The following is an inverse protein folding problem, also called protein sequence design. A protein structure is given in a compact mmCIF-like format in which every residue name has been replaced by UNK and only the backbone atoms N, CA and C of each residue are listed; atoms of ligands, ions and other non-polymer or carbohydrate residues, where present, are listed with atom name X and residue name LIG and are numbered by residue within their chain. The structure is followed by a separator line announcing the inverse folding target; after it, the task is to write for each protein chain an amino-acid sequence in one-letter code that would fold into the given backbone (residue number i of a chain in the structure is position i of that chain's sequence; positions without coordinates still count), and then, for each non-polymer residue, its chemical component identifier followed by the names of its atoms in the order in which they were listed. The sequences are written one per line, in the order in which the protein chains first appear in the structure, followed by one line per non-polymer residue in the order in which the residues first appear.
data_IF_886908501873
#
_entry.id   IF_886908501873
#
_cell.length_a   1.000
_cell.length_b   1.000
_cell.length_c   1.000
_cell.angle_alpha   90.00
_cell.angle_beta   90.00
_cell.angle_gamma   90.00
#
_symmetry.space_group_name_H-M   'P 1'
#
loop_
_entity.id
_entity.type
_entity.pdbx_description
1 polymer ?
#
# COMPACT_ATOMS: atom_id res chain seq x y z
N UNK A 1 1.57 -28.40 -10.26
CA UNK A 1 1.42 -28.24 -8.77
C UNK A 1 2.34 -28.26 -7.76
N UNK A 2 3.82 -28.58 -7.60
CA UNK A 2 5.05 -28.89 -6.85
C UNK A 2 5.51 -27.32 -7.10
N UNK A 3 5.81 -27.15 -8.12
CA UNK A 3 6.13 -25.54 -8.66
C UNK A 3 5.17 -24.36 -7.91
N UNK A 4 3.72 -24.86 -7.98
CA UNK A 4 3.51 -23.13 -7.08
C UNK A 4 3.67 -23.41 -6.37
N UNK A 5 3.86 -24.21 -4.85
CA UNK A 5 4.39 -24.15 -3.42
C UNK A 5 5.62 -23.97 -3.31
N UNK A 6 6.83 -24.25 -4.18
CA UNK A 6 8.02 -23.72 -4.10
C UNK A 6 7.89 -22.00 -4.66
N UNK A 7 7.08 -21.69 -5.24
CA UNK A 7 6.48 -20.53 -5.41
C UNK A 7 6.28 -19.67 -3.82
N UNK A 8 5.10 -20.44 -3.54
CA UNK A 8 5.01 -19.89 -2.06
C UNK A 8 5.82 -19.78 -1.18
N UNK A 9 6.67 -20.96 -0.95
CA UNK A 9 7.98 -20.55 -0.43
C UNK A 9 9.04 -19.69 -0.05
N UNK A 10 8.88 -19.23 -1.09
CA UNK A 10 9.98 -17.93 -1.32
C UNK A 10 9.46 -16.62 -1.12
N UNK A 11 8.31 -16.48 -1.80
CA UNK A 11 6.89 -15.72 -1.43
C UNK A 11 6.97 -15.54 -0.53
N UNK A 12 6.65 -16.35 0.84
CA UNK A 12 7.14 -16.72 2.69
C UNK A 12 8.06 -15.93 2.58
N UNK A 13 8.97 -16.53 2.26
CA UNK A 13 10.39 -16.33 2.17
C UNK A 13 10.84 -15.06 2.47
N UNK A 14 10.39 -14.11 1.17
CA UNK A 14 10.57 -12.98 0.68
C UNK A 14 9.94 -12.30 2.10
N UNK A 15 8.56 -12.42 2.24
CA UNK A 15 8.03 -11.33 3.16
C UNK A 15 8.45 -11.84 4.43
N UNK A 16 8.97 -12.86 4.81
CA UNK A 16 9.31 -13.08 6.30
C UNK A 16 10.79 -12.18 6.27
N UNK A 17 11.65 -12.36 5.15
CA UNK A 17 12.75 -11.45 5.33
C UNK A 17 13.11 -10.05 5.09
N UNK A 18 12.11 -9.97 4.40
CA UNK A 18 11.28 -8.26 4.57
C UNK A 18 10.83 -7.40 5.95
N UNK A 19 10.21 -8.61 6.61
CA UNK A 19 10.12 -8.55 7.94
C UNK A 19 10.51 -8.11 9.09
N UNK A 20 11.58 -9.01 9.04
CA UNK A 20 12.74 -9.30 9.81
C UNK A 20 13.85 -8.14 9.82
N UNK A 21 14.08 -7.84 8.84
CA UNK A 21 14.70 -6.26 7.79
C UNK A 21 13.86 -5.02 8.29
N UNK A 22 12.43 -5.17 8.09
CA UNK A 22 11.79 -3.85 9.20
C UNK A 22 11.83 -4.25 9.77
N UNK A 23 12.08 -5.02 10.99
CA UNK A 23 11.63 -4.91 12.38
C UNK A 23 13.23 -4.30 13.10
N UNK A 24 13.88 -4.27 12.43
CA UNK A 24 15.60 -4.04 13.09
C UNK A 24 15.80 -2.73 12.62
N UNK A 25 15.19 -2.33 11.68
CA UNK A 25 14.94 -1.25 10.77
C UNK A 25 14.15 -0.36 10.67
N UNK A 26 13.06 0.03 11.94
CA UNK A 26 11.99 0.61 11.92
C UNK A 26 11.88 1.58 11.25
N UNK A 27 12.38 2.30 10.64
CA UNK A 27 12.77 3.74 9.66
C UNK A 27 12.79 3.46 7.83
N UNK A 28 13.24 2.26 7.56
CA UNK A 28 14.08 1.73 6.31
C UNK A 28 12.36 1.22 5.50
N UNK A 29 11.28 1.17 6.18
CA UNK A 29 10.41 0.27 5.36
C UNK A 29 9.89 0.70 4.36
N UNK A 30 9.84 2.02 4.42
CA UNK A 30 8.85 3.03 3.38
C UNK A 30 10.23 2.78 2.11
N UNK A 31 11.39 3.02 2.80
CA UNK A 31 12.74 3.11 1.95
C UNK A 31 12.63 1.75 1.08
N UNK A 32 12.74 0.64 1.59
CA UNK A 32 12.85 -0.50 1.15
C UNK A 32 11.75 -0.62 -0.10
N UNK A 33 10.65 -0.28 0.46
CA UNK A 33 9.50 -0.14 -0.07
C UNK A 33 9.43 0.61 -1.76
N UNK A 34 9.72 1.79 -1.55
CA UNK A 34 10.16 2.81 -2.80
C UNK A 34 11.04 2.24 -3.37
N UNK A 35 12.28 1.46 -3.23
CA UNK A 35 13.23 1.06 -3.58
C UNK A 35 12.77 -0.36 -4.37
N UNK A 36 11.88 -0.94 -3.79
CA UNK A 36 11.42 -2.50 -4.58
C UNK A 36 10.44 -1.91 -5.61
N UNK A 37 9.78 -0.69 -5.27
CA UNK A 37 8.74 -0.16 -6.44
C UNK A 37 9.41 0.07 -7.99
N UNK A 38 10.94 1.04 -7.46
CA UNK A 38 11.40 1.60 -8.48
C UNK A 38 11.82 0.46 -9.06
N UNK A 39 12.60 -0.41 -8.31
CA UNK A 39 12.65 -1.90 -9.29
C UNK A 39 12.26 -2.21 -10.26
N UNK A 40 10.36 -2.35 -9.69
CA UNK A 40 9.24 -3.28 -10.34
C UNK A 40 9.10 -2.08 -11.95
N UNK A 41 8.80 -0.74 -11.66
CA UNK A 41 9.07 0.27 -12.85
C UNK A 41 9.95 -0.22 -14.17
N UNK A 42 11.18 0.06 -13.68
CA UNK A 42 12.15 -0.93 -14.80
C UNK A 42 12.17 -2.10 -14.71
N UNK A 43 11.44 -3.17 -14.15
CA UNK A 43 11.37 -4.48 -14.72
C UNK A 43 10.37 -4.81 -15.49
N UNK A 44 8.82 -3.80 -15.26
CA UNK A 44 7.56 -3.43 -15.93
C UNK A 44 7.92 -2.52 -16.98
N UNK A 45 8.99 -2.27 -18.01
CA UNK A 45 9.07 -1.48 -18.94
C UNK A 45 8.35 -1.41 -20.31
N UNK A 46 7.44 -3.09 -20.28
CA UNK A 46 6.92 -3.33 -21.48
C UNK A 46 5.45 -3.36 -21.34
N UNK A 47 5.18 -3.47 -19.65
CA UNK A 47 3.52 -3.12 -19.20
C UNK A 47 2.86 -1.95 -18.74
N UNK A 48 2.43 -1.56 -19.33
CA UNK A 48 2.16 0.36 -19.53
C UNK A 48 1.03 -0.11 -18.00
N UNK A 49 -0.17 -0.74 -17.95
CA UNK A 49 -0.79 -1.36 -16.66
C UNK A 49 -0.20 -1.12 -15.46
N UNK A 50 1.11 -2.39 -15.43
CA UNK A 50 1.84 -1.85 -14.64
C UNK A 50 2.44 -0.96 -13.83
N UNK A 51 2.89 -0.23 -15.18
CA UNK A 51 3.94 1.29 -14.47
C UNK A 51 3.12 1.95 -14.01
N UNK A 52 1.89 2.00 -14.27
CA UNK A 52 0.67 3.01 -13.77
C UNK A 52 0.27 2.65 -12.54
N UNK A 53 0.30 1.83 -12.17
CA UNK A 53 -0.29 1.06 -10.72
C UNK A 53 0.92 1.31 -9.88
N UNK A 54 2.53 1.06 -10.77
CA UNK A 54 4.00 0.83 -9.89
C UNK A 54 4.15 2.83 -9.49
N UNK A 55 3.87 3.28 -10.47
CA UNK A 55 4.21 5.12 -10.31
C UNK A 55 3.20 5.39 -9.08
N UNK A 56 1.97 5.26 -9.34
CA UNK A 56 1.22 5.68 -8.15
C UNK A 56 1.27 5.11 -6.89
N UNK A 57 1.77 3.81 -6.55
CA UNK A 57 2.14 3.32 -5.26
C UNK A 57 3.37 4.47 -5.08
N UNK A 58 4.55 4.43 -5.88
CA UNK A 58 5.78 5.27 -5.83
C UNK A 58 5.24 6.69 -5.18
N UNK A 59 4.81 7.59 -6.08
CA UNK A 59 4.29 8.43 -5.61
C UNK A 59 3.65 8.80 -4.23
N UNK A 60 2.62 7.95 -3.69
CA UNK A 60 1.74 8.04 -3.07
C UNK A 60 2.84 7.49 -1.46
N UNK A 61 3.31 6.62 -1.62
CA UNK A 61 4.36 6.33 -0.80
C UNK A 61 5.42 7.04 -0.13
N UNK A 62 5.99 8.11 -1.48
CA UNK A 62 7.34 9.04 -1.26
C UNK A 62 6.35 10.53 -0.26
N UNK A 63 5.09 10.27 -0.46
CA UNK A 63 3.89 11.68 -0.21
C UNK A 63 3.90 10.90 1.91
N UNK A 64 3.71 10.05 2.09
CA UNK A 64 3.56 9.01 3.49
C UNK A 64 4.96 9.49 3.86
N UNK A 65 6.00 8.59 3.03
CA UNK A 65 7.22 8.86 3.78
C UNK A 65 7.47 10.40 4.44
N UNK A 66 7.48 11.30 3.55
CA UNK A 66 7.19 13.03 3.88
C UNK A 66 6.67 13.32 4.74
N UNK A 67 5.42 12.71 4.78
CA UNK A 67 4.28 12.98 5.87
C UNK A 67 4.81 12.26 7.50
N UNK A 68 5.45 10.86 7.68
CA UNK A 68 5.57 10.28 8.23
C UNK A 68 7.39 11.29 9.41
N UNK A 69 8.00 11.49 8.32
CA UNK A 69 9.20 12.00 8.52
C UNK A 69 9.16 13.42 9.30
N UNK A 70 7.90 14.21 8.94
CA UNK A 70 7.44 15.54 9.08
C UNK A 70 6.64 15.22 10.76
N UNK A 71 6.35 14.10 10.99
CA UNK A 71 5.30 13.79 12.43
C UNK A 71 6.60 13.28 13.56
N UNK A 72 7.57 12.14 12.98
CA UNK A 72 8.88 12.84 13.64
C UNK A 72 9.87 13.56 13.96
N UNK A 73 10.08 14.50 12.86
CA UNK A 73 10.38 15.54 13.33
C UNK A 73 9.92 16.34 14.16
N UNK A 74 8.34 16.48 14.69
CA UNK A 74 7.34 17.46 15.69
C UNK A 74 7.65 16.64 16.52
N UNK A 75 7.93 15.24 16.76
CA UNK A 75 7.95 14.70 18.07
C UNK A 75 9.50 14.28 18.85
N UNK A 76 10.52 14.71 17.94
CA UNK A 76 12.12 15.27 18.78
C UNK A 76 12.24 16.90 19.14
N UNK A 77 10.83 17.60 18.87
CA UNK A 77 10.82 18.83 18.89
C UNK A 77 10.00 19.20 20.39
N UNK A 78 9.78 18.19 20.70
CA UNK A 78 8.72 18.26 22.53
C UNK A 78 6.92 17.88 21.97
N UNK A 79 6.81 17.17 20.75
CA UNK A 79 5.54 17.05 20.42
C UNK A 79 4.62 16.04 21.52
N UNK A 80 3.66 16.40 22.58
CA UNK A 80 3.50 15.33 23.25
C UNK A 80 2.92 13.89 22.47
N UNK A 81 3.44 12.74 23.39
CA UNK A 81 3.30 11.09 22.15
C UNK A 81 1.71 11.23 22.15
N UNK A 82 0.65 11.15 22.65
CA UNK A 82 -0.27 10.62 22.53
C UNK A 82 -0.75 11.94 21.25
N UNK A 83 -0.75 13.30 20.88
CA UNK A 83 -0.99 14.30 20.07
C UNK A 83 0.14 13.54 18.32
N UNK A 84 1.42 13.22 18.48
CA UNK A 84 2.13 12.47 17.59
C UNK A 84 1.68 11.13 16.58
N UNK A 85 0.76 10.17 17.88
CA UNK A 85 0.68 8.80 17.61
C UNK A 85 -1.16 9.57 16.92
N UNK A 86 -1.36 10.59 16.89
CA UNK A 86 -2.88 11.18 16.46
C UNK A 86 -2.51 10.97 15.19
N UNK A 87 -1.47 12.24 15.05
CA UNK A 87 -0.92 13.01 13.57
C UNK A 87 -0.63 11.59 12.67
N UNK A 88 0.21 10.79 13.17
CA UNK A 88 0.86 9.40 12.46
C UNK A 88 -0.27 8.78 11.80
N UNK A 89 -1.29 7.78 13.02
CA UNK A 89 -2.28 7.36 12.47
C UNK A 89 -3.33 7.93 11.53
N UNK A 90 -3.61 9.15 12.06
CA UNK A 90 -4.55 10.34 11.01
C UNK A 90 -3.90 10.36 9.12
N UNK A 91 -2.67 10.96 9.56
CA UNK A 91 -1.91 10.82 8.03
C UNK A 91 -1.77 9.66 7.28
N UNK A 92 -2.03 8.35 7.68
CA UNK A 92 -1.89 7.15 7.07
C UNK A 92 -2.88 6.86 6.51
N UNK A 93 -4.02 6.99 7.61
CA UNK A 93 -5.31 6.87 7.04
C UNK A 93 -6.33 7.40 5.75
N UNK A 94 -5.47 9.14 5.79
CA UNK A 94 -6.10 9.76 4.92
C UNK A 94 -5.16 9.31 3.74
N UNK A 95 -3.89 8.81 3.38
CA UNK A 95 -3.29 8.23 2.16
C UNK A 95 -3.63 7.44 2.21
N UNK A 96 -3.92 5.93 2.90
CA UNK A 96 -4.40 5.08 2.27
C UNK A 96 -5.79 4.98 1.89
N UNK A 97 -7.07 5.87 2.35
CA UNK A 97 -8.01 6.53 1.85
C UNK A 97 -8.06 6.59 0.66
N UNK A 98 -6.77 7.99 -0.09
CA UNK A 98 -6.83 8.51 -0.94
C UNK A 98 -6.03 6.99 -2.16
N UNK A 99 -5.32 6.44 -1.43
CA UNK A 99 -5.04 5.27 -2.33
C UNK A 99 -5.68 4.43 -2.97
N UNK A 100 -6.76 4.01 -1.88
CA UNK A 100 -8.12 2.97 -2.27
C UNK A 100 -8.88 4.07 -3.33
N UNK A 101 -9.71 5.06 -2.95
CA UNK A 101 -9.94 5.86 -4.11
C UNK A 101 -9.28 5.78 -5.22
N UNK A 102 -8.39 6.25 -5.43
CA UNK A 102 -7.75 6.26 -6.85
C UNK A 102 -7.58 4.88 -7.46
N UNK A 103 -7.22 4.02 -6.58
CA UNK A 103 -7.47 2.84 -7.55
C UNK A 103 -9.20 2.05 -7.74
N UNK A 104 -10.09 2.29 -7.02
CA UNK A 104 -11.30 2.49 -7.50
C UNK A 104 -11.38 3.02 -8.87
N UNK A 105 -10.77 4.21 -9.32
CA UNK A 105 -10.86 4.65 -10.38
C UNK A 105 -9.70 4.60 -11.49
N UNK A 106 -8.93 3.63 -11.17
CA UNK A 106 -7.27 3.74 -11.42
C UNK A 106 -7.34 3.50 -13.32
N UNK A 107 -8.63 2.65 -13.81
CA UNK A 107 -8.34 2.27 -14.76
C UNK A 107 -8.78 3.69 -16.00
N UNK A 108 -9.95 4.18 -15.08
CA UNK A 108 -10.90 5.41 -15.97
C UNK A 108 -9.23 6.42 -16.24
N UNK A 109 -8.74 6.72 -14.72
CA UNK A 109 -8.03 8.17 -14.77
C UNK A 109 -6.70 7.66 -15.74
N UNK A 110 -6.23 6.01 -15.53
CA UNK A 110 -5.50 5.58 -16.81
C UNK A 110 -5.70 5.65 -18.35
N UNK A 111 -6.75 5.81 -18.55
CA UNK A 111 -7.34 5.53 -19.72
C UNK A 111 -7.43 7.13 -20.55
N UNK A 112 -7.53 8.29 -19.34
CA UNK A 112 -7.79 9.56 -19.44
C UNK A 112 -6.38 10.30 -19.94
N UNK A 113 -5.27 9.58 -19.20
CA UNK A 113 -3.51 10.00 -18.96
C UNK A 113 -3.25 9.22 -20.57
N UNK A 114 -3.49 7.63 -21.19
CA UNK A 114 -3.13 7.41 -22.55
C UNK A 114 -3.41 8.21 -23.45
N UNK A 115 -5.07 8.65 -23.38
CA UNK A 115 -5.96 9.05 -24.63
C UNK A 115 -5.09 10.51 -24.78
N UNK A 116 -4.23 11.22 -24.20
CA UNK A 116 -4.11 12.73 -24.25
C UNK A 116 -2.41 12.47 -24.53
N UNK A 117 -1.36 11.35 -24.13
CA UNK A 117 -0.54 11.33 -24.25
C UNK A 117 0.12 10.25 -25.04
N UNK A 118 -0.30 9.35 -25.42
CA UNK A 118 -0.50 7.88 -26.38
C UNK A 118 -1.76 7.80 -27.00
N UNK A 119 -2.59 8.51 -27.49
CA UNK A 119 -3.54 8.72 -28.04
C UNK A 119 -4.13 6.68 -28.88
N UNK A 120 -2.68 6.17 -29.50
CA UNK A 120 -2.90 4.85 -30.16
C UNK A 120 -2.73 3.63 -29.29
N UNK A 121 -2.36 3.92 -27.81
CA UNK A 121 -2.05 2.89 -27.38
C UNK A 121 -3.00 2.77 -26.05
N UNK A 122 -4.41 3.55 -26.36
CA UNK A 122 -5.43 3.24 -25.32
C UNK A 122 -6.02 1.91 -24.59
N UNK A 123 -5.87 1.26 -25.88
CA UNK A 123 -6.60 -0.46 -26.06
C UNK A 123 -5.38 -1.68 -25.01
N UNK A 124 -4.39 -1.13 -24.27
CA UNK A 124 -3.65 -1.61 -23.47
C UNK A 124 -3.66 -1.67 -22.30
N UNK A 125 -4.82 -0.46 -22.19
CA UNK A 125 -5.22 0.11 -20.26
C UNK A 125 -6.58 -0.94 -20.32
N UNK A 126 -6.29 -1.69 -19.30
CA UNK A 126 -7.57 -2.97 -18.36
C UNK A 126 -7.21 -2.90 -17.23
N UNK A 127 -8.31 -3.54 -17.03
CA UNK A 127 -8.36 -3.88 -15.34
C UNK A 127 -7.41 -5.09 -15.00
N UNK A 128 -6.42 -4.62 -14.52
CA UNK A 128 -5.26 -6.13 -14.38
C UNK A 128 -6.22 -6.70 -12.92
N UNK A 129 -5.55 -8.33 -12.94
CA UNK A 129 -5.74 -8.96 -11.12
C UNK A 129 -5.29 -8.35 -10.09
N UNK A 130 -4.55 -7.51 -10.19
CA UNK A 130 -3.87 -6.45 -9.43
C UNK A 130 -4.91 -5.60 -8.78
N UNK A 131 -5.40 -5.07 -9.34
CA UNK A 131 -6.49 -3.92 -9.27
C UNK A 131 -7.46 -4.12 -8.27
N UNK A 132 -8.58 -5.16 -7.99
CA UNK A 132 -9.10 -5.52 -7.16
C UNK A 132 -8.65 -6.03 -5.68
N UNK A 133 -7.37 -6.98 -6.03
CA UNK A 133 -6.04 -7.10 -5.04
C UNK A 133 -5.87 -6.28 -4.12
N UNK A 134 -5.36 -5.23 -4.53
CA UNK A 134 -4.65 -3.94 -4.54
C UNK A 134 -5.65 -3.51 -3.64
N UNK A 135 -6.78 -3.07 -3.80
CA UNK A 135 -7.88 -2.35 -4.02
C UNK A 135 -8.43 -2.78 -2.31
N UNK A 136 -8.55 -4.16 -2.00
CA UNK A 136 -8.90 -4.83 -0.43
C UNK A 136 -7.63 -5.10 0.20
N UNK A 137 -6.44 -5.12 -0.17
CA UNK A 137 -5.52 -4.62 0.52
C UNK A 137 -5.40 -3.24 1.20
N UNK A 138 -5.37 -2.39 0.30
CA UNK A 138 -5.57 -0.83 0.94
C UNK A 138 -7.19 -1.01 1.98
N UNK A 139 -8.07 -1.23 1.68
CA UNK A 139 -9.24 -1.73 2.67
C UNK A 139 -8.98 -1.91 3.67
N UNK A 140 -8.16 -2.98 3.87
CA UNK A 140 -7.54 -3.84 4.96
C UNK A 140 -6.39 -2.75 6.27
N UNK A 141 -5.47 -1.64 5.34
CA UNK A 141 -4.89 -0.70 5.54
C UNK A 141 -6.00 0.43 6.41
N UNK A 142 -6.97 0.63 5.76
CA UNK A 142 -7.36 1.50 6.49
C UNK A 142 -8.16 0.92 7.42
N UNK A 143 -8.87 -0.03 7.56
CA UNK A 143 -9.32 -1.03 9.39
C UNK A 143 -8.10 -1.03 10.40
N UNK A 144 -6.64 -0.97 10.21
CA UNK A 144 -6.02 -1.50 10.63
C UNK A 144 -5.71 -0.33 11.35
N UNK A 145 -5.23 0.88 10.40
CA UNK A 145 -5.29 2.86 10.48
C UNK A 145 -6.17 2.96 11.63
N UNK A 146 -7.56 2.89 11.41
CA UNK A 146 -9.15 3.47 11.66
C UNK A 146 -9.50 2.90 13.38
N UNK A 147 -8.75 1.32 13.41
CA UNK A 147 -8.46 0.84 14.91
C UNK A 147 -7.35 1.50 16.01
N UNK A 148 -6.01 1.49 14.96
CA UNK A 148 -4.83 2.12 15.64
C UNK A 148 -5.74 3.51 16.11
N UNK A 149 -6.32 4.93 15.35
CA UNK A 149 -6.46 5.97 15.63
C UNK A 149 -7.42 5.77 16.67
N UNK A 150 -8.70 4.96 16.50
CA UNK A 150 -9.35 4.41 17.77
C UNK A 150 -8.88 4.48 19.15
N UNK A 151 -8.31 2.92 19.23
CA UNK A 151 -7.37 3.10 20.65
C UNK A 151 -6.86 4.11 21.11
N UNK A 152 -6.21 4.93 19.71
CA UNK A 152 -4.98 5.97 20.70
C UNK A 152 -6.13 6.50 20.97
N UNK A 153 -7.06 7.35 20.66
CA UNK A 153 -8.57 8.27 21.14
C UNK A 153 -8.88 7.82 22.76
N UNK A 154 -9.18 6.34 22.94
CA UNK A 154 -9.81 5.67 23.69
C UNK A 154 -8.60 5.41 24.79
N UNK A 155 -7.80 5.53 24.61
CA UNK A 155 -6.93 5.60 25.68
C UNK A 155 -6.15 7.17 26.50
N UNK A 156 -6.55 7.78 25.38
CA UNK A 156 -5.89 9.41 25.89
C UNK A 156 -7.04 10.26 25.90
N UNK A 157 -8.23 9.77 26.41
CA UNK A 157 -9.54 10.30 26.93
C UNK A 157 -9.43 11.24 28.10
N UNK A 158 -8.41 10.87 28.93
CA UNK A 158 -8.06 12.25 29.37
C UNK A 158 -7.31 13.58 29.49
N UNK A 159 -7.02 13.31 28.03
CA UNK A 159 -6.26 14.58 27.80
C UNK A 159 -7.59 14.96 25.91
N UNK A 160 -8.46 14.85 26.20
CA UNK A 160 -9.85 15.14 25.92
C UNK A 160 -11.38 15.64 26.58
N UNK A 161 -10.79 15.47 28.07
CA UNK A 161 -11.32 16.46 29.09
C UNK A 161 -12.14 15.34 29.94
N UNK A 162 -12.42 13.89 29.48
CA UNK A 162 -13.22 13.30 30.21
C UNK A 162 -12.65 12.89 31.80
N UNK A 163 -13.41 12.54 32.54
CA UNK A 163 -13.00 11.94 33.62
C UNK A 163 -11.72 11.17 34.27
N UNK A 164 -10.58 11.65 34.45
CA UNK A 164 -9.48 10.30 35.34
C UNK A 164 -9.83 9.08 35.51
N UNK A 165 -10.91 8.83 36.17
CA UNK A 165 -11.27 7.53 37.37
C UNK A 165 -12.04 6.99 35.91
N UNK A 166 -12.81 7.30 34.82
CA UNK A 166 -13.26 6.86 33.72
C UNK A 166 -12.59 6.19 32.93
N UNK A 167 -11.43 7.18 32.67
CA UNK A 167 -10.60 7.04 31.85
C UNK A 167 -9.31 5.83 31.62
N UNK A 168 -9.12 5.89 33.15
CA UNK A 168 -8.09 4.69 33.48
C UNK A 168 -8.29 3.24 33.32
N UNK A 169 -9.65 3.18 32.98
CA UNK A 169 -9.97 1.64 32.62
C UNK A 169 -9.42 0.97 31.07
N UNK A 170 -9.61 2.09 30.48
CA UNK A 170 -9.07 2.03 28.95
C UNK A 170 -7.67 1.97 28.45
N UNK A 171 -6.77 2.38 29.46
CA UNK A 171 -5.01 3.05 29.22
C UNK A 171 -4.38 2.02 28.62
N UNK A 172 -4.97 0.03 28.97
CA UNK A 172 -4.42 -0.84 29.28
C UNK A 172 -4.78 -1.43 27.50
N UNK A 173 -5.63 -0.59 26.86
CA UNK A 173 -6.15 -1.30 25.96
C UNK A 173 -5.10 -0.82 24.48
N UNK A 174 -4.84 -1.63 23.41
CA UNK A 174 -3.49 -1.41 22.96
C UNK A 174 -3.46 -2.63 21.77
N UNK A 175 -4.09 -3.39 21.76
CA UNK A 175 -4.35 -4.95 20.99
C UNK A 175 -3.66 -4.51 19.38
N UNK A 176 -4.24 -3.17 18.66
CA UNK A 176 -3.82 -3.06 17.40
C UNK A 176 -2.61 -1.79 17.53
N UNK A 177 -2.59 -0.90 18.55
CA UNK A 177 -1.57 0.22 19.03
C UNK A 177 -0.56 -0.76 19.38
N UNK A 178 0.13 -2.07 19.66
CA UNK A 178 1.47 -2.46 20.16
C UNK A 178 1.49 -2.92 18.97
N UNK A 179 0.53 -3.22 17.71
CA UNK A 179 1.07 -4.48 17.21
C UNK A 179 0.71 -3.60 15.44
N UNK A 180 0.93 -2.44 15.92
CA UNK A 180 0.57 -1.74 14.54
C UNK A 180 1.55 -1.81 13.23
N UNK A 181 2.63 -1.30 13.34
CA UNK A 181 3.84 -1.77 12.37
C UNK A 181 3.91 -3.01 11.73
N UNK A 182 3.49 -4.29 12.65
CA UNK A 182 3.61 -5.04 12.12
C UNK A 182 2.49 -5.79 11.48
N UNK A 183 1.06 -5.05 11.81
CA UNK A 183 0.11 -5.30 10.89
C UNK A 183 0.33 -4.65 9.69
N UNK A 184 1.12 -3.63 9.55
CA UNK A 184 0.95 -1.98 8.43
C UNK A 184 2.46 -3.58 7.59
N UNK A 185 3.19 -3.99 8.54
CA UNK A 185 4.19 -4.54 7.62
C UNK A 185 4.13 -6.09 6.56
N UNK A 186 2.78 -6.46 7.37
CA UNK A 186 1.99 -7.73 6.73
C UNK A 186 1.78 -7.32 5.62
N UNK A 187 0.34 -6.61 5.13
CA UNK A 187 -0.03 -5.58 4.63
C UNK A 187 0.36 -5.11 3.04
N UNK A 188 1.59 -4.62 3.79
CA UNK A 188 3.12 -4.07 2.68
C UNK A 188 3.40 -5.01 2.00
N UNK A 189 3.86 -6.55 2.46
CA UNK A 189 3.82 -7.42 2.16
C UNK A 189 3.29 -8.00 1.34
N UNK A 190 2.02 -8.15 1.29
CA UNK A 190 1.11 -8.30 -0.03
C UNK A 190 1.25 -7.12 -1.21
N UNK A 191 1.00 -6.04 -0.85
CA UNK A 191 1.23 -4.94 -1.46
C UNK A 191 2.35 -5.48 -2.73
N UNK A 192 3.69 -5.67 -2.56
CA UNK A 192 4.74 -6.29 -2.89
C UNK A 192 4.32 -7.35 -3.67
N UNK A 193 4.29 -8.30 -3.08
CA UNK A 193 3.87 -9.88 -3.61
C UNK A 193 2.49 -10.04 -4.91
N UNK A 194 1.60 -8.96 -4.43
CA UNK A 194 0.51 -8.88 -5.69
C UNK A 194 0.93 -8.25 -6.63
N UNK A 195 2.25 -7.13 -6.66
CA UNK A 195 2.63 -6.69 -7.87
C UNK A 195 3.85 -7.80 -8.59
N UNK A 196 4.82 -8.91 -7.42
CA UNK A 196 5.20 -9.35 -8.40
C UNK A 196 4.21 -10.60 -9.13
N UNK A 197 3.47 -10.79 -8.66
CA UNK A 197 2.29 -11.58 -8.90
C UNK A 197 1.66 -11.61 -10.24
N UNK A 198 1.48 -9.82 -10.41
CA UNK A 198 0.62 -9.54 -11.51
C UNK A 198 1.75 -9.40 -12.52
N UNK A 199 3.00 -9.06 -12.51
CA UNK A 199 4.07 -8.61 -13.36
C UNK A 199 4.55 -9.97 -13.53
N UNK A 200 4.60 -10.68 -12.83
CA UNK A 200 4.56 -12.96 -13.62
C UNK A 200 3.81 -13.20 -14.61
N UNK A 201 2.36 -12.98 -14.15
CA UNK A 201 1.07 -13.20 -14.84
C UNK A 201 1.26 -12.50 -16.50
N UNK A 202 1.41 -11.39 -16.15
CA UNK A 202 0.85 -10.08 -17.37
C UNK A 202 2.22 -10.74 -18.41
N UNK A 203 3.48 -11.47 -17.79
CA UNK A 203 4.60 -11.72 -19.00
C UNK A 203 4.19 -13.12 -19.49
N UNK A 204 2.91 -13.85 -18.75
CA UNK A 204 2.77 -14.74 -19.81
C UNK A 204 1.65 -14.97 -20.52
N UNK A 205 0.80 -13.59 -20.64
CA UNK A 205 0.04 -13.07 -21.58
C UNK A 205 0.12 -13.23 -22.80
N UNK A 206 -0.07 -13.85 -23.92
CA UNK A 206 0.10 -14.39 -25.09
C UNK A 206 -0.66 -12.94 -25.55
N UNK A 207 0.72 -12.31 -26.18
CA UNK A 207 0.43 -10.93 -27.01
C UNK A 207 -0.93 -11.08 -27.93
N UNK A 208 -1.85 -10.54 -27.52
CA UNK A 208 -3.10 -10.94 -27.95
C UNK A 208 -2.73 -10.46 -29.79
N UNK A 209 -2.50 -11.18 -30.72
CA UNK A 209 -2.24 -10.51 -31.87
C UNK A 209 -3.03 -10.11 -32.61
N UNK A 210 -3.45 -8.73 -32.71
CA UNK A 210 -4.57 -7.73 -33.52
C UNK A 210 -5.50 -8.60 -34.44
N UNK A 211 -4.77 -9.61 -34.98
CA UNK A 211 -5.60 -10.70 -35.67
C UNK A 211 -6.42 -11.47 -35.77
N UNK A 212 -6.68 -11.43 -34.33
CA UNK A 212 -7.77 -12.48 -34.09
C UNK A 212 -9.57 -11.65 -34.24
N UNK A 213 -9.08 -10.04 -33.65
CA UNK A 213 -10.60 -9.83 -33.95
C UNK A 213 -10.56 -9.28 -35.25
N UNK A 214 -10.22 -8.61 -36.23
CA UNK A 214 -10.18 -8.76 -37.36
C UNK A 214 -11.13 -9.84 -38.00
N UNK A 215 -10.39 -11.15 -37.23
CA UNK A 215 -11.66 -12.40 -37.94
C UNK A 215 -12.59 -11.99 -37.52
N UNK A 216 -13.16 -11.47 -36.68
CA UNK A 216 -14.51 -11.08 -35.87
C UNK A 216 -15.25 -9.93 -36.60
N UNK A 217 -14.34 -9.29 -37.37
CA UNK A 217 -15.32 -8.27 -37.93
C UNK A 217 -15.23 -8.64 -39.80
N UNK A 218 -15.71 -9.78 -40.60
CA UNK A 218 -15.96 -10.16 -41.46
C UNK A 218 -17.01 -10.78 -41.65
#
# INVERSE_FOLDING_TARGET
MRTSWIFLLICAAIAASLSVIYIHFNHYADTVMLACIIIFCFMAKNHENIKHIAALLLIMTAIEYGLVSYVVSLNSMGLPPFQGNLLMFGSHFLVDLTILMIMKYRVRLSLRYVRRTAPDNWRSIYMTHADPILYGIYFAFILVDLAAFGENIIRNLEHFGVDENFAKQFWSWGLIYYNYEILKSILLSCVITTLLATTFVERQRPDTPDEELESESK
#
